data_IF_484993436643
#
_entry.id   IF_484993436643
#
_cell.length_a   1.000
_cell.length_b   1.000
_cell.length_c   1.000
_cell.angle_alpha   90.00
_cell.angle_beta   90.00
_cell.angle_gamma   90.00
#
_symmetry.space_group_name_H-M   'P 1'
#
loop_
_entity.id
_entity.type
_entity.pdbx_description
1 polymer ?
#
# COMPACT_ATOMS: atom_id res chain seq x y z
N UNK A 1 -35.47 -41.73 3.88
CA UNK A 1 -36.85 -41.95 4.25
C UNK A 1 -37.70 -43.58 4.41
N UNK A 2 -37.87 -44.09 3.69
CA UNK A 2 -38.86 -45.80 3.66
C UNK A 2 -38.15 -46.28 4.88
N UNK A 3 -37.05 -46.40 5.11
CA UNK A 3 -36.47 -47.73 6.46
C UNK A 3 -36.29 -46.56 7.63
N UNK A 4 -36.48 -45.74 7.65
CA UNK A 4 -36.66 -45.17 9.19
C UNK A 4 -38.11 -45.25 9.20
N UNK A 5 -39.01 -45.13 8.81
CA UNK A 5 -40.51 -45.39 9.20
C UNK A 5 -40.42 -47.25 9.69
N UNK A 6 -40.33 -47.87 8.69
CA UNK A 6 -40.28 -49.34 9.62
C UNK A 6 -39.30 -49.72 10.48
N UNK A 7 -38.30 -48.92 11.09
CA UNK A 7 -37.75 -49.34 12.08
C UNK A 7 -38.49 -48.61 13.49
N UNK A 8 -39.44 -47.28 13.21
CA UNK A 8 -39.88 -46.87 14.21
C UNK A 8 -41.71 -47.87 14.42
N UNK A 9 -42.14 -48.57 13.37
CA UNK A 9 -43.06 -49.48 13.71
C UNK A 9 -42.87 -50.38 14.06
N UNK A 10 -41.72 -50.85 14.48
CA UNK A 10 -41.10 -52.57 15.25
C UNK A 10 -41.14 -52.00 16.65
N UNK A 11 -40.54 -50.56 16.71
CA UNK A 11 -40.36 -50.15 18.37
C UNK A 11 -41.73 -50.11 19.07
N UNK A 12 -43.09 -49.58 18.41
CA UNK A 12 -44.19 -49.60 19.06
C UNK A 12 -44.71 -51.13 19.42
N UNK A 13 -44.30 -51.97 18.68
CA UNK A 13 -44.89 -53.37 18.89
C UNK A 13 -43.99 -54.21 20.27
N UNK A 14 -43.15 -53.76 20.57
CA UNK A 14 -42.29 -54.27 21.87
C UNK A 14 -42.59 -53.53 23.00
N UNK A 15 -43.14 -52.19 23.10
CA UNK A 15 -43.44 -51.29 24.47
C UNK A 15 -44.87 -51.58 25.00
N UNK A 16 -45.89 -52.25 24.64
CA UNK A 16 -46.76 -52.44 25.13
C UNK A 16 -47.22 -53.21 26.31
N UNK A 17 -46.29 -52.96 27.42
CA UNK A 17 -46.83 -53.15 28.71
C UNK A 17 -46.19 -52.23 29.13
N UNK A 18 -46.82 -51.14 29.98
CA UNK A 18 -45.81 -50.29 31.18
C UNK A 18 -45.87 -50.42 32.43
N UNK A 19 -44.39 -50.80 33.24
CA UNK A 19 -44.52 -50.94 34.27
C UNK A 19 -44.30 -49.23 34.54
N UNK A 20 -44.69 -48.25 35.13
CA UNK A 20 -44.81 -46.75 35.61
C UNK A 20 -43.63 -46.68 36.43
N UNK A 21 -42.36 -46.35 35.97
CA UNK A 21 -41.23 -45.65 37.33
C UNK A 21 -41.40 -44.28 37.48
N UNK A 22 -41.97 -44.05 38.66
CA UNK A 22 -42.30 -42.49 39.01
C UNK A 22 -43.31 -41.70 38.16
N UNK A 23 -44.47 -42.68 37.74
CA UNK A 23 -45.77 -41.42 37.26
C UNK A 23 -45.40 -41.40 35.54
N UNK A 24 -44.59 -41.71 35.13
CA UNK A 24 -44.30 -41.48 33.57
C UNK A 24 -44.40 -42.67 32.97
N UNK A 25 -44.85 -42.80 31.74
CA UNK A 25 -44.84 -44.05 30.58
C UNK A 25 -43.48 -43.93 30.25
N UNK A 26 -42.59 -45.38 29.98
CA UNK A 26 -41.65 -45.60 29.45
C UNK A 26 -41.59 -44.95 27.83
N UNK A 27 -42.70 -44.69 27.29
CA UNK A 27 -42.63 -44.09 25.83
C UNK A 27 -42.43 -42.75 26.43
N UNK A 28 -42.48 -42.16 27.41
CA UNK A 28 -42.62 -40.27 27.42
C UNK A 28 -41.02 -39.99 27.89
N UNK A 29 -40.53 -40.95 28.58
CA UNK A 29 -39.26 -41.20 28.58
C UNK A 29 -38.13 -41.13 27.62
N UNK A 30 -38.25 -42.03 26.96
CA UNK A 30 -37.85 -42.38 25.84
C UNK A 30 -38.36 -41.01 24.79
N UNK A 31 -39.35 -40.83 24.54
CA UNK A 31 -39.58 -39.91 23.60
C UNK A 31 -38.90 -38.81 24.38
N UNK A 32 -38.36 -38.41 25.45
CA UNK A 32 -38.08 -37.25 26.04
C UNK A 32 -35.99 -37.06 25.90
N UNK A 33 -35.32 -38.43 25.53
CA UNK A 33 -34.52 -38.65 25.37
C UNK A 33 -33.85 -38.72 24.20
N UNK A 34 -35.01 -38.79 23.03
CA UNK A 34 -34.54 -38.39 21.82
C UNK A 34 -34.92 -36.89 21.79
N UNK A 35 -35.54 -36.28 22.18
CA UNK A 35 -35.71 -34.83 22.20
C UNK A 35 -33.97 -34.20 22.37
N UNK A 36 -33.77 -34.64 23.31
CA UNK A 36 -32.63 -33.93 23.60
C UNK A 36 -31.48 -34.26 23.30
N UNK A 37 -31.68 -35.36 22.52
CA UNK A 37 -30.01 -35.93 21.65
C UNK A 37 -30.48 -35.09 20.29
N UNK A 38 -31.47 -34.66 19.76
CA UNK A 38 -31.28 -34.01 19.11
C UNK A 38 -30.95 -32.98 18.79
N UNK A 39 -31.46 -31.97 20.31
CA UNK A 39 -31.21 -31.24 20.37
C UNK A 39 -29.76 -30.85 20.50
N UNK A 40 -28.83 -31.62 21.09
CA UNK A 40 -27.47 -31.64 21.56
C UNK A 40 -27.25 -31.77 19.97
N UNK A 41 -27.37 -32.48 19.35
CA UNK A 41 -26.76 -32.86 17.93
C UNK A 41 -26.99 -31.13 16.81
N UNK A 42 -28.09 -31.03 17.07
CA UNK A 42 -28.19 -29.61 16.35
C UNK A 42 -27.56 -28.54 17.11
N UNK A 43 -27.38 -27.95 18.51
CA UNK A 43 -26.42 -27.64 19.20
C UNK A 43 -24.74 -27.89 18.63
N UNK A 44 -24.45 -28.82 18.57
CA UNK A 44 -23.27 -29.36 18.49
C UNK A 44 -22.74 -29.38 16.95
N UNK A 45 -23.96 -29.22 15.68
CA UNK A 45 -23.76 -28.68 14.97
C UNK A 45 -23.75 -27.36 14.57
N UNK A 46 -24.65 -26.67 15.41
CA UNK A 46 -24.00 -25.37 15.59
C UNK A 46 -22.99 -24.72 15.74
N UNK A 47 -22.20 -25.18 16.75
CA UNK A 47 -21.10 -25.08 17.25
C UNK A 47 -19.57 -25.42 16.70
N UNK A 48 -20.39 -26.98 15.68
CA UNK A 48 -18.96 -27.17 14.71
C UNK A 48 -19.00 -26.21 13.53
N UNK A 49 -20.48 -25.94 12.81
CA UNK A 49 -20.62 -24.68 12.24
C UNK A 49 -19.61 -23.31 12.62
N UNK A 50 -19.97 -22.76 14.07
CA UNK A 50 -19.51 -21.85 14.34
C UNK A 50 -18.07 -22.10 14.51
N UNK A 51 -17.48 -22.78 15.08
CA UNK A 51 -15.94 -23.01 15.73
C UNK A 51 -15.12 -23.37 13.98
N UNK A 52 -15.98 -23.78 12.78
CA UNK A 52 -15.09 -24.20 11.46
C UNK A 52 -15.30 -22.88 11.18
N UNK A 53 -15.78 -21.77 10.83
CA UNK A 53 -15.91 -20.78 10.60
C UNK A 53 -15.58 -19.61 11.30
N UNK A 54 -14.75 -19.93 12.64
CA UNK A 54 -13.90 -19.55 13.24
C UNK A 54 -12.54 -20.12 13.07
N UNK A 55 -12.58 -21.35 12.83
CA UNK A 55 -10.80 -21.91 12.89
C UNK A 55 -10.19 -21.95 11.56
N UNK A 56 -11.17 -21.52 10.28
CA UNK A 56 -9.87 -21.29 9.19
C UNK A 56 -9.08 -19.92 8.95
N UNK A 57 -9.42 -18.91 9.68
CA UNK A 57 -8.46 -17.75 9.53
C UNK A 57 -7.22 -18.06 11.24
N UNK A 58 -6.86 -18.52 11.90
CA UNK A 58 -5.89 -18.81 12.92
C UNK A 58 -4.42 -18.57 12.26
N UNK A 59 -4.73 -18.76 11.01
CA UNK A 59 -3.43 -19.43 10.35
C UNK A 59 -3.00 -18.46 9.24
N UNK A 60 -3.24 -17.03 9.48
CA UNK A 60 -2.57 -16.37 7.95
C UNK A 60 -1.40 -16.27 8.01
N UNK A 61 -1.03 -16.72 7.03
CA UNK A 61 0.45 -16.44 6.94
C UNK A 61 1.17 -15.33 6.51
N UNK A 62 2.26 -14.87 7.43
CA UNK A 62 3.08 -13.84 7.20
C UNK A 62 3.42 -13.39 6.36
N UNK A 63 3.30 -13.27 5.14
CA UNK A 63 3.44 -13.52 3.44
C UNK A 63 4.89 -12.51 3.53
N UNK A 64 5.81 -12.76 2.54
CA UNK A 64 6.95 -11.55 2.31
C UNK A 64 6.54 -11.08 0.90
N UNK A 65 7.36 -9.89 0.32
CA UNK A 65 7.40 -9.89 -1.07
C UNK A 65 6.95 -10.89 -1.73
N UNK A 66 6.36 -10.64 -2.77
CA UNK A 66 5.63 -9.69 -3.24
C UNK A 66 4.32 -9.59 -2.95
N UNK A 67 4.52 -9.68 -1.44
CA UNK A 67 3.08 -10.08 -0.76
C UNK A 67 3.05 -9.06 0.62
N UNK A 68 1.89 -8.57 0.72
CA UNK A 68 2.04 -7.35 1.52
C UNK A 68 0.69 -8.08 2.56
N UNK A 69 0.82 -8.09 3.52
CA UNK A 69 -0.52 -8.49 4.89
C UNK A 69 -1.46 -7.17 4.91
N UNK A 70 -2.56 -6.91 5.21
CA UNK A 70 -3.29 -6.06 5.60
C UNK A 70 -4.01 -6.60 7.32
N UNK A 71 -3.77 -5.53 8.04
CA UNK A 71 -4.15 -5.23 8.96
C UNK A 71 -5.56 -4.56 9.45
N UNK A 72 -6.04 -5.28 10.06
CA UNK A 72 -7.57 -4.16 10.78
C UNK A 72 -7.20 -3.65 11.83
N UNK A 73 -7.55 -2.60 12.04
CA UNK A 73 -7.67 -2.13 13.68
C UNK A 73 -9.33 -1.37 13.99
N UNK A 74 -9.04 -2.46 15.11
CA UNK A 74 -10.45 -2.20 15.84
C UNK A 74 -10.91 -1.05 16.08
N UNK A 75 -12.17 -0.85 16.80
CA UNK A 75 -12.40 0.44 17.72
C UNK A 75 -11.77 0.63 19.18
N UNK A 76 -11.74 0.12 19.62
CA UNK A 76 -10.86 -0.35 21.41
C UNK A 76 -9.04 -0.13 20.22
N UNK A 77 -8.55 -0.11 19.20
CA UNK A 77 -7.56 0.22 19.14
C UNK A 77 -6.45 -1.45 19.29
N UNK A 78 -7.09 -2.38 18.78
CA UNK A 78 -6.46 -3.60 19.16
C UNK A 78 -6.34 -4.02 17.42
N UNK A 79 -5.21 -4.20 17.13
CA UNK A 79 -4.52 -4.59 15.43
C UNK A 79 -4.69 -6.38 15.15
N UNK A 80 -5.16 -6.77 14.49
CA UNK A 80 -5.22 -7.96 13.81
C UNK A 80 -4.78 -8.30 12.55
N UNK A 81 -4.91 -9.35 12.15
CA UNK A 81 -4.21 -9.83 10.70
C UNK A 81 -5.61 -9.88 9.83
N UNK A 82 -5.79 -9.33 8.75
CA UNK A 82 -7.01 -9.20 8.03
C UNK A 82 -6.62 -10.86 6.78
N UNK A 83 -7.55 -11.90 6.46
CA UNK A 83 -7.72 -12.63 5.58
C UNK A 83 -7.85 -11.91 4.52
N UNK A 84 -6.90 -10.62 4.18
CA UNK A 84 -6.56 -10.58 2.65
C UNK A 84 -5.08 -9.83 2.62
N UNK A 85 -4.60 -10.21 1.92
CA UNK A 85 -3.21 -9.78 1.14
C UNK A 85 -3.09 -9.35 -0.30
N UNK A 86 -2.24 -8.25 0.01
CA UNK A 86 -1.55 -7.24 -1.12
C UNK A 86 -0.59 -7.98 -2.10
N UNK A 87 -1.02 -8.06 -3.49
CA UNK A 87 0.66 -7.96 -4.60
C UNK A 87 1.37 -7.36 -5.08
N UNK A 88 2.04 -6.47 -4.67
CA UNK A 88 2.63 -5.30 -4.53
C UNK A 88 3.42 -5.14 -6.08
N UNK A 89 4.01 -6.55 -6.36
CA UNK A 89 4.86 -6.57 -7.65
C UNK A 89 4.77 -7.96 -8.15
N UNK A 90 5.23 -7.81 -9.58
CA UNK A 90 5.67 -9.38 -10.29
C UNK A 90 5.53 -9.90 -9.55
N UNK A 91 5.62 -11.65 -9.47
CA UNK A 91 6.19 -12.91 -9.38
C UNK A 91 7.70 -13.32 -10.03
N UNK A 92 8.61 -12.59 -9.71
CA UNK A 92 9.87 -13.31 -9.94
C UNK A 92 10.53 -14.36 -9.68
N UNK A 93 9.88 -15.53 -9.01
CA UNK A 93 10.09 -16.85 -8.50
C UNK A 93 8.90 -17.61 -8.42
N UNK A 94 9.11 -18.84 -9.07
CA UNK A 94 7.93 -19.59 -9.13
C UNK A 94 7.23 -19.69 -7.92
N UNK A 95 7.84 -19.81 -6.74
CA UNK A 95 7.65 -20.55 -4.92
C UNK A 95 6.74 -19.29 -5.41
N UNK A 96 5.99 -17.98 -5.37
CA UNK A 96 5.55 -17.00 -5.48
C UNK A 96 3.99 -17.13 -5.81
N UNK A 97 3.89 -18.25 -6.82
CA UNK A 97 2.69 -18.79 -6.93
C UNK A 97 2.37 -20.03 -6.71
N UNK A 98 3.54 -20.58 -5.77
CA UNK A 98 2.89 -21.41 -5.00
C UNK A 98 2.32 -21.21 -3.93
N UNK A 99 2.77 -20.05 -2.81
CA UNK A 99 2.92 -19.29 -1.95
C UNK A 99 1.39 -19.08 -2.06
N UNK A 100 1.05 -18.11 -3.33
CA UNK A 100 -0.29 -17.49 -3.21
C UNK A 100 -1.46 -18.87 -3.94
N UNK A 101 -0.98 -20.34 -3.87
CA UNK A 101 -2.25 -20.85 -4.73
C UNK A 101 -2.50 -21.63 -2.85
N UNK A 102 -1.07 -21.97 -1.95
CA UNK A 102 -1.41 -22.44 -0.53
C UNK A 102 -2.18 -21.22 -0.05
N UNK A 103 -1.71 -19.99 0.39
CA UNK A 103 -2.57 -19.15 0.70
C UNK A 103 -3.99 -18.67 0.69
N UNK A 104 -4.67 -19.03 -0.80
CA UNK A 104 -6.00 -19.27 -1.04
C UNK A 104 -6.43 -19.97 -0.65
N UNK A 105 -5.99 -21.31 -0.54
CA UNK A 105 -6.71 -22.72 -0.38
C UNK A 105 -7.00 -22.45 1.53
N UNK A 106 -6.66 -21.69 1.92
CA UNK A 106 -6.60 -21.32 3.60
C UNK A 106 -7.66 -19.98 3.36
N UNK A 107 -8.11 -19.72 2.39
CA UNK A 107 -9.24 -18.86 2.82
C UNK A 107 -8.50 -17.63 2.94
N UNK A 108 -7.45 -17.36 2.40
CA UNK A 108 -7.07 -15.64 2.24
C UNK A 108 -7.43 -15.24 0.57
N UNK A 109 -7.40 -14.02 0.77
CA UNK A 109 -8.40 -12.97 -0.41
C UNK A 109 -6.66 -12.37 -0.95
N UNK A 110 -7.00 -11.90 -2.36
CA UNK A 110 -5.75 -11.09 -3.01
C UNK A 110 -6.72 -9.66 -3.34
N UNK A 111 -5.63 -8.54 -3.08
CA UNK A 111 -5.96 -7.42 -3.65
C UNK A 111 -4.66 -7.45 -4.46
N UNK A 112 -4.75 -6.05 -5.67
CA UNK A 112 -3.54 -5.66 -6.18
C UNK A 112 -3.30 -4.66 -5.81
N UNK A 113 -1.76 -4.35 -5.68
CA UNK A 113 -1.22 -2.90 -5.04
C UNK A 113 -0.44 -2.10 -5.85
N UNK A 114 -0.47 -1.13 -6.49
CA UNK A 114 0.57 -0.56 -7.50
C UNK A 114 1.50 0.53 -6.45
N UNK A 115 2.62 -0.38 -5.85
CA UNK A 115 3.65 -0.07 -4.96
C UNK A 115 5.07 0.16 -5.46
N UNK A 116 5.18 -0.80 -6.63
CA UNK A 116 6.66 -1.03 -7.49
C UNK A 116 6.03 -0.33 -9.29
N UNK A 117 7.13 0.36 -9.63
CA UNK A 117 6.80 1.48 -10.90
C UNK A 117 5.37 0.96 -11.40
N UNK A 118 5.61 0.48 -12.84
CA UNK A 118 4.41 0.61 -13.59
C UNK A 118 3.20 -0.93 -13.62
N UNK A 119 3.82 -1.53 -12.82
CA UNK A 119 3.15 -2.62 -11.91
C UNK A 119 1.44 -2.42 -11.78
N UNK A 120 0.56 -3.27 -12.34
CA UNK A 120 0.45 -4.33 -13.23
C UNK A 120 0.46 -3.98 -14.77
N UNK A 121 0.97 -2.85 -14.99
CA UNK A 121 0.78 -2.62 -16.29
C UNK A 121 1.70 -2.82 -17.54
N UNK A 122 1.81 -2.34 -18.75
CA UNK A 122 2.29 -2.74 -20.42
C UNK A 122 3.71 -1.64 -19.50
N UNK A 123 4.71 -1.81 -19.78
CA UNK A 123 6.01 -1.41 -19.35
C UNK A 123 6.08 -1.02 -21.06
N UNK A 124 5.83 0.47 -21.22
CA UNK A 124 6.12 1.13 -22.60
C UNK A 124 7.63 2.20 -22.36
N UNK A 125 8.47 1.73 -21.42
CA UNK A 125 9.63 2.52 -20.87
C UNK A 125 10.66 1.96 -22.33
N UNK A 126 11.16 3.21 -22.97
CA UNK A 126 12.92 3.04 -23.95
C UNK A 126 13.67 2.45 -22.71
N UNK A 127 13.77 2.73 -21.89
CA UNK A 127 15.02 2.02 -21.08
C UNK A 127 14.84 0.81 -19.82
N UNK A 128 13.87 -0.10 -20.56
CA UNK A 128 13.17 -1.32 -20.09
C UNK A 128 14.92 -1.80 -20.81
N UNK A 129 15.23 -1.54 -21.57
CA UNK A 129 16.52 -2.12 -21.92
C UNK A 129 17.73 -2.22 -21.05
N UNK A 130 17.77 -1.41 -19.40
CA UNK A 130 18.68 -1.05 -18.59
C UNK A 130 18.37 -2.37 -17.22
N UNK A 131 16.82 -2.58 -17.45
CA UNK A 131 17.23 -3.97 -16.82
C UNK A 131 16.99 -5.08 -17.79
N UNK A 132 16.98 -6.47 -17.72
CA UNK A 132 16.91 -7.68 -17.95
C UNK A 132 15.86 -7.93 -18.00
N UNK A 133 14.63 -7.59 -18.15
CA UNK A 133 12.97 -7.78 -18.00
C UNK A 133 12.43 -8.65 -19.46
N UNK A 134 13.38 -9.25 -20.20
CA UNK A 134 13.07 -10.68 -20.31
C UNK A 134 12.87 -11.71 -19.75
N UNK A 135 12.41 -11.34 -18.51
CA UNK A 135 12.06 -11.84 -17.20
C UNK A 135 10.49 -11.60 -17.64
N UNK A 136 9.96 -13.11 -18.03
CA UNK A 136 8.48 -13.41 -18.50
C UNK A 136 7.79 -13.02 -16.96
N UNK A 137 8.42 -12.56 -16.09
CA UNK A 137 7.67 -12.31 -14.36
C UNK A 137 6.41 -11.21 -14.78
N UNK A 138 6.40 -10.16 -15.53
CA UNK A 138 5.25 -9.41 -15.85
C UNK A 138 4.31 -9.75 -16.46
N UNK A 139 5.00 -10.64 -17.39
CA UNK A 139 3.71 -11.17 -18.51
C UNK A 139 3.38 -12.44 -18.00
N UNK A 140 3.91 -13.46 -17.69
CA UNK A 140 3.47 -14.30 -17.26
C UNK A 140 2.12 -14.88 -16.48
N UNK A 141 1.61 -14.01 -15.75
CA UNK A 141 0.73 -13.48 -15.33
C UNK A 141 -0.22 -12.83 -15.04
N UNK A 142 -1.63 -13.00 -15.51
CA UNK A 142 -2.46 -11.97 -15.71
C UNK A 142 -3.03 -11.47 -13.97
N UNK A 143 -2.33 -10.63 -13.63
CA UNK A 143 -2.68 -10.54 -11.70
C UNK A 143 -3.97 -9.97 -11.47
N UNK A 144 -4.80 -9.52 -12.85
CA UNK A 144 -5.84 -8.89 -12.62
C UNK A 144 -6.71 -10.66 -12.55
N UNK A 145 -6.41 -11.55 -13.20
CA UNK A 145 -7.10 -13.07 -12.73
C UNK A 145 -6.74 -12.95 -11.28
N UNK A 146 -5.79 -12.53 -10.93
CA UNK A 146 -5.14 -13.35 -9.73
C UNK A 146 -5.62 -12.35 -8.45
N UNK A 147 -5.94 -11.61 -8.56
CA UNK A 147 -6.81 -10.67 -7.30
C UNK A 147 -8.43 -10.45 -7.67
N UNK A 148 -8.78 -9.75 -6.86
CA UNK A 148 -10.43 -9.28 -6.75
C UNK A 148 -11.03 -7.87 -6.89
N UNK A 149 -9.52 -6.86 -6.56
CA UNK A 149 -9.74 -5.87 -7.28
C UNK A 149 -7.91 -5.26 -6.94
N UNK A 150 -8.03 -3.63 -7.59
CA UNK A 150 -6.33 -3.03 -7.03
C UNK A 150 -6.42 -1.84 -6.39
N UNK A 151 -5.90 -1.67 -5.89
CA UNK A 151 -5.29 0.15 -5.42
C UNK A 151 -4.37 0.29 -6.30
N UNK A 152 -4.64 1.27 -7.09
CA UNK A 152 -4.30 1.68 -8.27
C UNK A 152 -3.57 3.03 -7.73
N UNK A 153 -2.39 3.79 -8.50
CA UNK A 153 -1.69 4.97 -7.80
C UNK A 153 -1.64 5.74 -9.83
N UNK A 154 -2.15 5.11 -10.71
CA UNK A 154 -2.12 5.67 -11.84
C UNK A 154 -3.39 6.68 -12.07
N UNK A 155 -3.34 7.91 -12.84
CA UNK A 155 -4.30 8.57 -13.33
C UNK A 155 -5.49 7.92 -14.03
N UNK A 156 -6.62 8.40 -14.05
CA UNK A 156 -7.83 7.38 -14.45
C UNK A 156 -7.50 7.66 -16.32
N UNK A 157 -6.89 7.91 -16.85
CA UNK A 157 -6.82 8.04 -18.46
C UNK A 157 -6.02 6.44 -18.66
N UNK A 158 -4.62 6.40 -17.24
CA UNK A 158 -4.27 5.11 -17.78
C UNK A 158 -4.90 4.22 -17.22
N UNK A 159 -5.59 4.19 -15.74
CA UNK A 159 -6.72 3.20 -15.65
C UNK A 159 -7.30 2.25 -16.45
N UNK A 160 -8.11 3.25 -17.86
CA UNK A 160 -9.04 2.79 -18.46
C UNK A 160 -8.20 1.91 -19.41
N UNK A 161 -7.07 1.96 -19.93
CA UNK A 161 -6.23 0.78 -20.78
C UNK A 161 -6.22 -0.23 -19.98
N UNK A 162 -5.84 -0.53 -18.92
CA UNK A 162 -5.71 -1.94 -18.32
C UNK A 162 -6.65 -2.58 -17.54
N UNK A 163 -7.77 -1.79 -17.64
CA UNK A 163 -8.90 -2.55 -16.99
C UNK A 163 -9.83 -2.88 -17.29
N UNK A 164 -9.84 -4.67 -17.65
CA UNK A 164 -11.19 -4.83 -17.77
C UNK A 164 -12.64 -4.53 -17.36
N UNK A 165 -13.45 -3.96 -18.53
CA UNK A 165 -15.09 -3.21 -17.48
C UNK A 165 -15.27 -3.68 -16.52
N UNK A 166 -15.58 -3.27 -15.41
CA UNK A 166 -16.13 -3.47 -13.92
C UNK A 166 -15.05 -4.10 -12.85
N UNK A 167 -13.85 -4.27 -12.73
CA UNK A 167 -12.91 -4.51 -12.47
C UNK A 167 -12.81 -3.97 -11.35
N UNK A 168 -13.24 -3.81 -10.14
CA UNK A 168 -13.04 -3.15 -8.94
C UNK A 168 -11.56 -2.22 -8.63
N UNK A 169 -11.88 -1.20 -8.69
CA UNK A 169 -10.33 0.05 -8.05
C UNK A 169 -10.62 1.12 -7.34
N UNK A 170 -9.35 1.07 -6.56
CA UNK A 170 -9.87 2.78 -5.73
C UNK A 170 -8.39 3.17 -5.71
N UNK A 171 -7.77 4.60 -6.12
CA UNK A 171 -7.18 5.60 -5.79
C UNK A 171 -6.51 5.07 -4.57
N UNK A 172 -5.56 4.64 -4.24
CA UNK A 172 -4.88 4.11 -2.64
C UNK A 172 -3.55 3.54 -3.54
N UNK A 173 -2.41 4.44 -2.80
CA UNK A 173 -1.09 3.68 -2.33
C UNK A 173 -0.24 3.99 -1.05
N UNK A 174 0.31 3.16 -0.65
CA UNK A 174 0.91 2.70 0.66
C UNK A 174 1.18 4.56 1.11
N UNK A 175 2.13 5.10 0.79
CA UNK A 175 2.22 6.56 0.45
C UNK A 175 1.21 7.12 1.46
N UNK A 176 -0.27 6.95 0.91
CA UNK A 176 -1.13 7.49 1.59
C UNK A 176 -0.97 7.22 3.14
N UNK A 177 -0.91 6.30 3.59
CA UNK A 177 -0.80 5.95 4.78
C UNK A 177 0.01 6.00 5.89
N UNK A 178 0.89 7.48 5.78
CA UNK A 178 1.94 7.86 6.36
C UNK A 178 1.62 8.36 7.57
N UNK A 179 2.93 8.06 8.48
CA UNK A 179 2.33 8.29 10.07
C UNK A 179 2.68 10.04 10.57
N UNK A 180 1.66 10.52 10.02
CA UNK A 180 2.06 12.08 10.40
C UNK A 180 1.92 12.59 11.87
N UNK A 181 1.71 11.33 12.69
CA UNK A 181 1.84 11.23 14.55
C UNK A 181 3.35 10.68 14.28
N UNK A 182 4.29 10.32 14.13
CA UNK A 182 5.48 10.06 14.46
C UNK A 182 6.28 10.94 13.87
N UNK A 183 5.83 11.43 12.65
CA UNK A 183 6.56 12.64 11.33
C UNK A 183 5.84 13.85 11.68
N UNK A 184 6.47 14.81 12.66
CA UNK A 184 6.23 16.09 12.86
C UNK A 184 6.95 16.87 12.65
N UNK A 185 6.95 18.18 12.87
CA UNK A 185 7.46 19.22 12.30
C UNK A 185 8.51 19.27 14.06
N UNK A 186 10.13 19.46 14.37
CA UNK A 186 10.45 20.12 15.40
C UNK A 186 10.92 21.39 15.94
N UNK A 187 10.96 21.87 14.87
CA UNK A 187 10.95 23.41 15.23
C UNK A 187 12.34 24.04 14.50
N UNK A 188 13.51 22.55 14.40
CA UNK A 188 15.08 23.05 13.92
C UNK A 188 14.92 24.14 13.09
N UNK A 189 15.82 24.69 13.46
CA UNK A 189 16.68 25.81 12.43
C UNK A 189 16.90 25.35 10.76
N UNK A 190 16.28 26.12 9.83
CA UNK A 190 16.55 25.64 8.38
C UNK A 190 17.90 25.80 7.80
N UNK A 191 18.33 24.64 7.55
CA UNK A 191 19.92 24.49 7.35
C UNK A 191 19.85 24.78 5.34
N UNK A 192 19.01 24.29 4.92
CA UNK A 192 18.52 23.76 3.52
C UNK A 192 17.65 25.00 3.05
N UNK A 193 17.69 24.82 1.49
CA UNK A 193 16.54 25.19 1.03
C UNK A 193 15.20 24.34 0.55
N UNK A 194 16.17 22.96 -0.10
CA UNK A 194 15.81 21.86 -0.18
C UNK A 194 16.03 21.00 -0.08
N UNK A 195 15.34 19.53 -0.26
CA UNK A 195 15.62 18.15 0.03
C UNK A 195 15.42 17.55 -1.60
N UNK A 196 16.52 16.66 -1.99
CA UNK A 196 16.15 15.81 -3.03
C UNK A 196 16.63 14.63 -2.58
N UNK A 197 15.96 13.63 -3.02
CA UNK A 197 16.45 12.07 -2.85
C UNK A 197 16.24 11.41 -3.93
N UNK A 198 17.83 11.32 -4.27
CA UNK A 198 17.83 10.32 -5.70
C UNK A 198 19.49 9.42 -5.49
N UNK A 199 18.97 8.08 -4.99
CA UNK A 199 20.14 6.84 -4.79
C UNK A 199 20.90 6.89 -6.18
N UNK A 200 22.15 6.61 -6.03
CA UNK A 200 23.37 6.31 -6.70
C UNK A 200 23.08 5.14 -7.58
N UNK A 201 23.59 4.78 -8.88
CA UNK A 201 23.20 3.00 -9.16
C UNK A 201 24.40 2.22 -8.58
N UNK A 202 25.46 2.70 -8.94
CA UNK A 202 26.90 2.11 -7.91
C UNK A 202 27.91 3.52 -7.52
N UNK A 203 28.87 3.01 -7.03
CA UNK A 203 30.27 3.96 -6.94
C UNK A 203 30.83 4.26 -8.49
N UNK A 204 31.62 5.97 -8.25
CA UNK A 204 32.07 5.90 -9.38
C UNK A 204 33.45 5.05 -9.24
N UNK A 205 33.66 4.54 -10.00
CA UNK A 205 35.00 3.90 -10.67
C UNK A 205 36.38 4.51 -10.77
N UNK A 206 37.46 4.30 -10.91
CA UNK A 206 38.93 4.29 -11.16
C UNK A 206 39.03 5.06 -11.85
N UNK A 207 39.08 6.32 -12.87
CA UNK A 207 39.63 7.11 -14.03
C UNK A 207 38.12 7.33 -14.67
N UNK A 208 36.88 7.27 -14.22
CA UNK A 208 35.60 7.70 -14.50
C UNK A 208 35.23 9.24 -13.77
N UNK A 209 34.26 9.60 -14.67
CA UNK A 209 34.40 11.17 -14.21
C UNK A 209 32.88 10.74 -13.45
N UNK A 210 32.17 10.62 -13.45
CA UNK A 210 30.28 10.08 -12.75
C UNK A 210 30.34 8.87 -12.29
N UNK A 211 29.23 9.10 -11.57
CA UNK A 211 28.67 7.68 -10.89
C UNK A 211 27.86 7.03 -12.24
N UNK A 212 27.71 5.64 -12.02
CA UNK A 212 27.38 4.60 -13.47
C UNK A 212 25.74 5.56 -13.45
N UNK A 213 25.15 5.06 -14.78
CA UNK A 213 23.73 5.63 -14.88
C UNK A 213 23.35 4.12 -15.08
N UNK A 214 22.10 4.12 -14.06
CA UNK A 214 21.52 3.10 -14.28
C UNK A 214 19.80 3.14 -13.68
N UNK A 215 19.12 2.10 -13.14
CA UNK A 215 17.85 2.27 -12.79
C UNK A 215 17.47 3.12 -11.57
N UNK A 216 17.94 3.41 -10.71
CA UNK A 216 18.05 4.77 -9.58
C UNK A 216 17.79 6.04 -10.61
N UNK A 217 18.70 6.25 -11.13
CA UNK A 217 18.81 7.73 -12.05
C UNK A 217 18.35 7.78 -13.19
N UNK A 218 17.16 6.79 -13.43
CA UNK A 218 16.30 6.94 -14.59
C UNK A 218 14.87 6.73 -13.86
N UNK A 219 14.70 6.22 -12.63
CA UNK A 219 13.52 6.52 -11.83
C UNK A 219 13.65 7.70 -11.30
N UNK A 220 14.78 8.41 -11.21
CA UNK A 220 14.74 9.72 -10.56
C UNK A 220 14.71 11.19 -11.72
N UNK A 221 14.68 10.66 -12.68
CA UNK A 221 15.36 11.13 -13.75
C UNK A 221 16.37 12.18 -13.53
N UNK A 222 17.48 11.54 -12.98
CA UNK A 222 18.83 12.13 -12.84
C UNK A 222 19.55 13.57 -13.48
N UNK A 223 19.51 12.91 -14.70
CA UNK A 223 19.87 13.72 -15.85
C UNK A 223 19.20 14.86 -16.03
N UNK A 224 17.96 14.84 -16.43
CA UNK A 224 17.21 15.91 -16.16
C UNK A 224 17.26 17.10 -15.24
N UNK A 225 17.03 16.41 -14.23
CA UNK A 225 17.53 17.06 -13.25
C UNK A 225 18.54 18.01 -12.50
N UNK A 226 19.72 17.49 -12.90
CA UNK A 226 21.11 18.42 -13.24
C UNK A 226 21.01 19.16 -13.31
N UNK A 227 20.24 19.27 -14.74
CA UNK A 227 19.97 20.45 -15.61
C UNK A 227 18.77 21.52 -14.80
N UNK A 228 18.18 21.20 -14.48
CA UNK A 228 17.03 21.99 -13.26
C UNK A 228 17.94 22.44 -11.91
N UNK A 229 18.94 21.69 -11.66
CA UNK A 229 19.53 21.65 -10.32
C UNK A 229 20.40 22.70 -10.85
N UNK A 230 20.77 23.04 -11.84
CA UNK A 230 21.74 24.22 -12.29
C UNK A 230 20.94 25.35 -12.16
N UNK A 231 19.83 25.67 -13.12
CA UNK A 231 19.19 26.63 -12.49
C UNK A 231 19.52 27.22 -11.44
N UNK A 232 18.52 26.53 -10.49
CA UNK A 232 18.42 26.64 -8.90
C UNK A 232 19.60 27.04 -8.12
N UNK A 233 20.65 26.46 -8.58
CA UNK A 233 22.25 27.46 -7.71
C UNK A 233 22.17 28.13 -8.88
N UNK A 234 22.55 28.15 -9.91
CA UNK A 234 23.32 29.40 -10.33
C UNK A 234 22.17 30.54 -10.57
N UNK A 235 20.95 30.53 -10.78
CA UNK A 235 19.98 31.53 -10.91
C UNK A 235 19.17 31.87 -9.30
N UNK A 236 18.95 31.25 -8.67
CA UNK A 236 18.17 31.27 -7.37
C UNK A 236 19.12 31.12 -5.90
N UNK A 237 20.32 30.57 -6.40
CA UNK A 237 21.42 30.47 -5.12
C UNK A 237 20.92 29.73 -4.23
N UNK A 238 20.11 28.60 -3.93
CA UNK A 238 19.21 27.42 -3.29
C UNK A 238 20.11 26.63 -2.77
N UNK A 239 20.01 26.31 -1.37
CA UNK A 239 21.32 24.96 -0.71
C UNK A 239 20.23 24.20 -0.37
N UNK A 240 21.09 23.05 -1.41
CA UNK A 240 20.15 22.12 -1.31
C UNK A 240 20.76 20.55 -0.56
N UNK A 241 20.07 19.66 -0.10
CA UNK A 241 20.76 18.41 0.53
C UNK A 241 20.07 17.52 -0.48
N UNK A 242 21.28 16.38 -0.75
CA UNK A 242 21.01 15.28 -1.97
C UNK A 242 21.48 14.53 -1.27
N UNK A 243 20.69 13.36 -1.24
CA UNK A 243 20.27 12.13 -0.13
C UNK A 243 20.77 11.07 -1.38
N UNK A 244 21.78 10.14 -0.72
CA UNK A 244 21.96 9.10 -1.37
C UNK A 244 23.11 9.18 -2.81
N UNK A 245 23.61 10.06 -2.98
CA UNK A 245 24.52 10.28 -4.06
C UNK A 245 25.89 11.04 -3.60
N UNK A 246 26.26 10.56 -2.64
CA UNK A 246 27.71 11.38 -2.56
C UNK A 246 28.52 10.66 -3.80
N UNK A 247 29.62 11.72 -4.44
CA UNK A 247 30.78 11.08 -5.21
C UNK A 247 30.44 11.26 -6.29
N UNK A 248 29.29 11.20 -7.23
CA UNK A 248 28.67 11.62 -8.00
C UNK A 248 28.51 13.00 -8.66
N UNK A 249 28.88 13.28 -10.26
CA UNK A 249 28.93 14.73 -10.47
C UNK A 249 27.98 15.87 -10.53
N UNK A 250 28.17 16.95 -9.96
CA UNK A 250 27.13 17.77 -9.73
C UNK A 250 27.50 19.42 -10.58
N UNK A 251 26.56 19.74 -11.19
CA UNK A 251 26.61 21.43 -12.02
C UNK A 251 27.83 21.88 -10.67
N UNK A 252 28.91 22.55 -11.99
CA UNK A 252 29.79 23.44 -11.22
C UNK A 252 29.19 24.34 -10.21
N UNK A 253 28.67 24.76 -10.52
CA UNK A 253 27.38 26.30 -9.91
C UNK A 253 26.44 25.38 -8.40
N UNK A 254 26.49 24.09 -8.15
CA UNK A 254 26.38 23.59 -7.08
C UNK A 254 27.32 23.07 -6.21
N UNK A 255 28.66 23.00 -6.72
CA UNK A 255 29.38 22.21 -6.01
C UNK A 255 29.43 23.05 -4.09
N UNK A 256 29.11 24.35 -4.17
CA UNK A 256 29.31 24.89 -3.17
C UNK A 256 28.13 25.39 -2.60
N UNK A 257 27.12 25.13 -3.07
CA UNK A 257 25.47 25.20 -2.45
C UNK A 257 24.58 23.47 -2.17
N UNK A 258 25.52 22.45 -2.66
CA UNK A 258 24.56 21.49 -2.55
C UNK A 258 25.28 20.86 -1.79
N UNK A 259 24.77 19.62 -0.39
CA UNK A 259 25.73 18.87 0.10
C UNK A 259 24.94 17.38 -0.33
N UNK A 260 25.89 16.67 -0.84
CA UNK A 260 25.77 15.64 -1.25
C UNK A 260 26.00 14.14 -0.01
N UNK A 261 25.48 13.99 0.04
CA UNK A 261 24.95 12.65 1.37
C UNK A 261 25.52 10.82 0.63
N UNK A 262 25.88 9.96 1.09
CA UNK A 262 25.33 8.74 1.07
C UNK A 262 24.40 8.33 1.67
N UNK A 263 23.55 7.05 1.25
CA UNK A 263 22.25 6.26 1.41
C UNK A 263 22.28 6.71 3.36
N UNK A 264 21.17 7.05 4.22
CA UNK A 264 20.98 7.18 5.51
C UNK A 264 20.31 5.59 5.55
N UNK A 265 20.64 5.57 7.25
CA UNK A 265 19.01 4.81 7.66
C UNK A 265 18.35 5.32 7.95
N UNK A 266 16.89 5.07 8.01
CA UNK A 266 15.44 5.77 7.73
C UNK A 266 15.74 6.80 9.28
N UNK A 267 15.56 6.20 10.15
CA UNK A 267 15.62 7.02 11.95
C UNK A 267 16.33 8.37 11.33
N UNK A 268 17.60 8.09 10.91
CA UNK A 268 18.53 9.60 10.02
C UNK A 268 18.16 10.70 9.37
N UNK A 269 17.46 9.36 8.28
CA UNK A 269 17.47 10.23 7.19
C UNK A 269 16.03 11.07 7.02
N UNK A 270 15.02 10.42 8.23
CA UNK A 270 13.54 11.33 8.02
C UNK A 270 13.49 12.46 8.91
N UNK A 271 15.06 12.71 9.91
CA UNK A 271 14.97 13.82 10.67
C UNK A 271 15.64 15.31 10.25
N UNK A 272 16.11 14.73 8.87
CA UNK A 272 16.93 15.71 7.56
C UNK A 272 15.81 16.41 7.17
N UNK A 273 14.09 16.35 6.94
CA UNK A 273 12.89 16.95 6.73
C UNK A 273 13.15 18.13 7.67
N UNK A 274 13.14 18.17 8.99
CA UNK A 274 13.22 19.68 9.69
C UNK A 274 14.34 19.99 9.31
N UNK A 275 15.26 20.11 8.56
CA UNK A 275 16.22 20.95 8.30
C UNK A 275 16.12 21.80 6.96
N UNK A 276 15.40 20.91 6.16
CA UNK A 276 14.48 21.50 4.47
C UNK A 276 13.69 22.45 5.02
N UNK A 277 13.26 23.32 3.85
CA UNK A 277 12.24 24.25 3.63
C UNK A 277 11.41 23.48 2.42
N UNK A 278 11.78 23.05 1.64
CA UNK A 278 10.88 22.40 0.42
C UNK A 278 11.66 20.94 -0.01
N UNK A 279 11.00 20.76 -0.46
CA UNK A 279 11.45 18.89 -1.23
C UNK A 279 10.82 18.90 -2.36
N UNK A 280 11.60 18.38 -3.80
CA UNK A 280 11.77 18.03 -4.84
C UNK A 280 11.66 16.81 -5.18
N UNK A 281 10.42 16.27 -5.79
CA UNK A 281 10.21 15.14 -6.12
C UNK A 281 10.08 15.19 -8.27
N UNK A 282 10.91 14.93 -8.30
CA UNK A 282 11.47 15.13 -9.86
C UNK A 282 11.38 13.79 -10.85
N UNK A 283 10.88 12.35 -9.53
CA UNK A 283 10.52 10.85 -10.27
C UNK A 283 9.72 10.82 -11.66
N UNK A 284 10.08 10.20 -12.70
CA UNK A 284 9.05 9.65 -13.54
C UNK A 284 8.10 8.52 -12.95
N UNK A 285 9.02 7.49 -12.65
CA UNK A 285 8.90 6.34 -12.08
C UNK A 285 8.44 5.86 -11.22
N UNK A 286 7.75 6.73 -10.40
CA UNK A 286 7.25 6.54 -8.51
C UNK A 286 5.98 6.02 -8.71
N UNK A 287 5.36 4.86 -8.50
CA UNK A 287 4.26 4.60 -7.87
C UNK A 287 3.42 4.43 -6.66
N UNK A 288 4.34 5.00 -5.77
CA UNK A 288 3.98 5.32 -4.19
C UNK A 288 4.91 6.03 -3.73
N UNK A 289 5.06 7.27 -3.99
CA UNK A 289 6.19 8.38 -3.99
C UNK A 289 6.18 8.62 -1.91
N UNK A 290 6.47 7.83 -1.66
CA UNK A 290 6.52 7.94 0.46
C UNK A 290 7.12 9.07 0.64
N UNK A 291 8.25 9.76 0.22
CA UNK A 291 9.20 10.49 0.74
C UNK A 291 8.70 11.87 0.14
N UNK A 292 7.41 12.08 -0.44
CA UNK A 292 6.56 13.10 -0.24
C UNK A 292 5.56 13.41 0.41
N UNK A 293 4.89 12.29 0.82
CA UNK A 293 3.93 12.26 2.11
C UNK A 293 4.63 12.28 3.41
N UNK A 294 6.31 11.79 3.39
CA UNK A 294 6.42 11.65 4.33
C UNK A 294 7.14 13.45 4.64
N UNK A 295 7.74 13.99 3.93
CA UNK A 295 7.56 15.45 3.70
C UNK A 295 7.18 16.22 3.90
N UNK A 296 5.35 16.36 3.50
CA UNK A 296 4.43 16.78 3.91
C UNK A 296 4.24 16.81 5.36
N UNK A 297 3.92 15.64 5.85
CA UNK A 297 4.37 15.17 7.39
C UNK A 297 4.78 16.51 7.92
N UNK A 298 6.40 16.41 8.28
CA UNK A 298 7.26 18.05 8.26
C UNK A 298 6.66 19.06 7.71
N UNK A 299 5.89 19.55 7.23
CA UNK A 299 5.09 20.71 6.59
C UNK A 299 5.89 21.17 5.45
N UNK A 300 6.48 20.42 4.60
CA UNK A 300 7.74 21.09 3.59
C UNK A 300 6.85 20.76 2.11
N UNK A 301 6.64 21.53 1.62
CA UNK A 301 5.67 22.07 -0.07
C UNK A 301 6.44 21.17 -0.72
N UNK A 302 5.89 21.33 -2.02
CA UNK A 302 6.46 19.90 -3.01
C UNK A 302 6.73 20.30 -4.17
N UNK A 303 7.90 20.21 -4.68
CA UNK A 303 7.97 20.37 -6.34
C UNK A 303 8.24 19.43 -7.21
N UNK A 304 7.00 19.39 -7.61
CA UNK A 304 7.02 17.93 -8.39
C UNK A 304 6.63 18.16 -9.86
N UNK A 305 7.33 16.84 -10.55
CA UNK A 305 7.13 16.61 -12.11
C UNK A 305 5.62 16.49 -12.06
N UNK A 306 5.20 16.41 -13.12
CA UNK A 306 4.07 16.64 -13.52
C UNK A 306 3.60 15.51 -13.76
N UNK A 307 4.46 14.90 -14.56
CA UNK A 307 4.49 13.60 -15.71
C UNK A 307 5.01 12.18 -14.44
N UNK A 308 4.56 12.94 -13.46
CA UNK A 308 5.15 11.22 -12.42
C UNK A 308 3.94 10.40 -12.39
N UNK A 309 4.25 9.10 -11.85
CA UNK A 309 3.66 8.19 -12.36
C UNK A 309 2.75 7.98 -10.85
N UNK A 310 2.83 7.92 -9.91
CA UNK A 310 2.20 8.15 -8.59
C UNK A 310 2.17 9.16 -8.18
N UNK A 311 1.27 9.49 -6.86
CA UNK A 311 1.70 10.67 -5.92
C UNK A 311 1.27 12.25 -6.32
N UNK A 312 0.86 12.12 -7.93
CA UNK A 312 -0.24 13.42 -8.47
C UNK A 312 -0.82 14.08 -7.51
N UNK A 313 -1.48 12.88 -6.92
CA UNK A 313 -2.83 13.88 -6.26
C UNK A 313 -2.65 14.75 -4.93
N UNK A 314 -1.90 14.79 -4.29
CA UNK A 314 -0.99 15.37 -3.24
C UNK A 314 -0.27 16.37 -3.76
N UNK A 315 -0.56 16.88 -4.87
CA UNK A 315 -0.14 18.47 -5.28
C UNK A 315 -1.31 19.52 -5.27
N UNK A 316 -1.69 20.21 -4.86
CA UNK A 316 -2.54 21.18 -4.91
C UNK A 316 -2.22 22.59 -4.58
N UNK A 317 -3.00 23.82 -4.49
CA UNK A 317 -2.47 24.84 -4.45
C UNK A 317 -1.94 25.30 -2.89
N UNK A 318 -2.30 24.52 -2.21
CA UNK A 318 -2.13 24.29 -0.25
C UNK A 318 -0.41 23.36 -0.44
N UNK A 319 0.01 22.90 -1.14
CA UNK A 319 0.80 21.75 -0.82
C UNK A 319 2.23 21.99 -1.93
N UNK A 320 2.02 22.61 -2.97
CA UNK A 320 3.24 22.29 -4.15
C UNK A 320 3.03 22.89 -5.39
N UNK A 321 3.94 23.05 -6.43
CA UNK A 321 3.52 23.23 -7.42
C UNK A 321 4.07 22.13 -8.24
N UNK A 322 3.09 22.03 -9.58
CA UNK A 322 3.85 21.10 -10.57
C UNK A 322 4.85 21.55 -11.37
N UNK A 323 5.69 20.78 -11.83
CA UNK A 323 6.93 21.47 -12.92
C UNK A 323 6.90 20.30 -14.27
N UNK A 324 7.34 21.19 -15.21
CA UNK A 324 7.94 20.58 -16.62
C UNK A 324 9.15 20.35 -16.38
N UNK A 325 10.11 18.82 -16.22
CA UNK A 325 10.88 18.83 -16.49
C UNK A 325 12.10 19.57 -17.81
N UNK A 326 11.43 19.23 -18.94
CA UNK A 326 11.67 19.18 -20.21
C UNK A 326 11.38 20.89 -20.83
N UNK A 327 11.01 22.00 -19.60
CA UNK A 327 10.26 23.46 -20.42
C UNK A 327 11.79 24.26 -19.02
N UNK A 328 12.37 24.47 -19.32
CA UNK A 328 13.35 24.97 -18.79
C UNK A 328 12.56 26.48 -18.31
N UNK A 329 12.25 27.07 -18.98
CA UNK A 329 11.53 28.70 -18.87
C UNK A 329 10.53 28.82 -18.52
N UNK A 330 10.00 27.18 -18.60
CA UNK A 330 8.49 27.31 -17.27
C UNK A 330 9.30 26.93 -15.95
N UNK A 331 9.75 26.08 -15.92
CA UNK A 331 10.77 25.37 -14.91
C UNK A 331 10.73 26.69 -13.70
N UNK A 332 11.83 27.85 -14.50
CA UNK A 332 12.07 28.90 -13.64
C UNK A 332 10.94 29.28 -13.33
N UNK A 333 9.83 30.17 -14.34
CA UNK A 333 8.72 30.79 -13.37
C UNK A 333 7.76 30.39 -12.40
N UNK A 334 7.74 28.73 -12.74
CA UNK A 334 7.25 28.20 -11.53
C UNK A 334 8.27 28.10 -10.59
N UNK A 335 9.27 28.15 -10.53
CA UNK A 335 10.20 28.13 -9.60
C UNK A 335 9.96 29.31 -8.94
N UNK A 336 10.13 30.30 -9.26
CA UNK A 336 9.80 31.76 -8.74
C UNK A 336 8.64 31.98 -7.99
N UNK A 337 7.52 31.88 -8.86
CA UNK A 337 6.11 31.76 -8.03
C UNK A 337 5.94 31.05 -6.90
N UNK A 338 6.50 29.32 -6.58
CA UNK A 338 6.96 28.64 -5.66
C UNK A 338 7.51 29.44 -4.74
N UNK A 339 8.84 29.65 -4.67
CA UNK A 339 9.32 30.41 -3.73
C UNK A 339 8.50 31.70 -3.33
N UNK A 340 8.28 32.52 -3.87
CA UNK A 340 7.11 33.60 -3.56
C UNK A 340 6.28 32.67 -2.30
N UNK A 341 5.44 32.33 -3.24
CA UNK A 341 4.48 31.65 -2.03
C UNK A 341 5.28 30.75 -0.74
N UNK A 342 5.67 30.04 -1.17
CA UNK A 342 7.09 29.49 0.50
C UNK A 342 7.12 30.78 1.34
N UNK A 343 7.88 32.17 0.47
CA UNK A 343 8.28 33.03 1.64
C UNK A 343 7.19 33.68 2.61
N UNK A 344 5.83 33.56 1.98
CA UNK A 344 4.97 34.09 2.15
C UNK A 344 3.72 32.80 2.98
N UNK A 345 4.45 31.69 3.52
CA UNK A 345 4.09 31.10 3.93
C UNK A 345 2.33 30.73 3.74
N UNK A 346 2.31 30.34 2.53
CA UNK A 346 0.68 29.98 1.78
C UNK A 346 0.71 28.80 1.91
N UNK A 347 1.83 28.00 1.76
CA UNK A 347 1.62 26.67 1.76
C UNK A 347 1.07 25.84 3.17
N UNK A 348 0.48 25.00 3.45
CA UNK A 348 0.22 24.37 4.26
C UNK A 348 -0.21 22.50 4.14
N UNK A 349 1.01 21.83 3.82
CA UNK A 349 0.56 20.55 3.29
C UNK A 349 0.40 19.44 4.26
N UNK A 350 1.35 19.75 5.77
CA UNK A 350 0.63 18.91 6.88
C UNK A 350 -0.85 19.13 6.88
N UNK A 351 -1.59 20.20 7.16
CA UNK A 351 -2.92 20.76 7.57
C UNK A 351 -3.33 19.47 6.20
N UNK A 352 -3.29 19.89 5.33
CA UNK A 352 -4.16 19.25 4.47
C UNK A 352 -4.03 17.60 4.14
N UNK A 353 -2.34 17.30 4.20
CA UNK A 353 -2.33 15.59 4.38
C UNK A 353 -2.76 15.02 5.47
N UNK A 354 -3.23 15.72 6.69
CA UNK A 354 -3.38 15.21 7.65
C UNK A 354 -5.73 14.89 7.81
N UNK A 355 -5.89 16.01 7.18
CA UNK A 355 -7.40 16.25 6.62
C UNK A 355 -7.72 14.83 5.51
N UNK A 356 -7.04 14.92 4.65
CA UNK A 356 -7.21 14.01 4.03
C UNK A 356 -6.70 12.58 3.46
N UNK A 357 -5.84 12.21 4.21
CA UNK A 357 -4.75 11.26 4.34
C UNK A 357 -4.42 10.64 5.71
N UNK A 358 -3.40 9.70 5.64
CA UNK A 358 -2.59 9.19 6.95
C UNK A 358 -3.30 8.17 7.22
N UNK A 359 -3.21 7.19 8.35
CA UNK A 359 -3.37 5.98 8.78
C UNK A 359 -4.69 5.52 8.65
N UNK A 360 -5.47 6.46 9.17
CA UNK A 360 -7.08 7.25 9.34
C UNK A 360 -8.11 6.91 8.23
N UNK A 361 -7.47 8.33 7.79
CA UNK A 361 -8.54 9.06 6.05
C UNK A 361 -8.25 7.44 5.20
N UNK A 362 -6.85 7.01 4.94
CA UNK A 362 -6.48 6.14 3.76
C UNK A 362 -7.62 4.76 4.31
N UNK A 363 -7.36 4.39 5.54
CA UNK A 363 -7.64 3.01 6.45
C UNK A 363 -9.61 3.10 6.12
N UNK A 364 -9.96 4.56 6.25
CA UNK A 364 -11.23 4.26 6.15
C UNK A 364 -11.80 4.00 4.51
N UNK A 365 -11.16 4.38 3.54
CA UNK A 365 -11.56 4.37 2.22
C UNK A 365 -11.16 3.12 1.73
N UNK A 366 -9.81 2.73 2.53
CA UNK A 366 -9.38 1.11 1.80
C UNK A 366 -10.24 0.07 2.37
N UNK A 367 -11.09 0.72 3.61
CA UNK A 367 -12.30 -0.66 4.63
C UNK A 367 -13.85 -0.39 3.52
N UNK A 368 -13.69 0.51 3.39
CA UNK A 368 -14.87 1.05 1.95
C UNK A 368 -14.98 0.06 0.77
N UNK A 369 -13.40 0.40 0.47
CA UNK A 369 -13.36 -0.49 -1.03
C UNK A 369 -13.59 -1.78 -0.58
N UNK A 370 -12.81 -2.69 0.51
CA UNK A 370 -13.44 -4.01 0.72
C UNK A 370 -14.37 -4.11 1.32
N UNK A 371 -15.58 -3.62 1.54
CA UNK A 371 -16.85 -3.72 1.43
C UNK A 371 -17.54 -4.05 0.17
N UNK A 372 -17.46 -3.27 -0.77
CA UNK A 372 -17.34 -3.06 -2.26
C UNK A 372 -17.30 -4.02 -2.69
N UNK A 373 -15.99 -4.80 -2.38
CA UNK A 373 -15.20 -5.78 -3.63
C UNK A 373 -15.60 -7.37 -3.09
N UNK A 374 -15.73 -7.48 -1.45
CA UNK A 374 -15.97 -8.62 -0.22
C UNK A 374 -17.48 -8.80 -0.02
N UNK A 375 -17.86 -10.15 0.11
CA UNK A 375 -19.08 -10.08 1.13
C UNK A 375 -18.54 -10.49 2.28
N UNK A 376 -19.46 -9.83 3.47
CA UNK A 376 -19.14 -10.35 4.84
C UNK A 376 -18.87 -11.60 5.36
N UNK A 377 -19.25 -12.68 5.06
CA UNK A 377 -18.97 -14.25 4.81
C UNK A 377 -17.65 -14.75 4.68
N UNK A 378 -17.29 -14.08 3.59
CA UNK A 378 -15.67 -14.01 3.23
C UNK A 378 -14.90 -13.69 3.62
N UNK A 379 -14.84 -12.81 4.93
CA UNK A 379 -13.64 -12.31 5.79
C UNK A 379 -13.57 -12.55 6.87
N UNK A 380 -12.50 -12.59 8.09
CA UNK A 380 -12.23 -13.02 9.38
C UNK A 380 -12.95 -12.13 10.38
N UNK A 381 -13.57 -11.29 9.84
CA UNK A 381 -14.41 -9.92 10.92
C UNK A 381 -15.18 -9.65 10.04
N UNK A 382 -16.11 -8.98 11.45
CA UNK A 382 -17.23 -8.08 11.37
C UNK A 382 -16.81 -6.68 11.06
N UNK A 383 -17.43 -6.06 9.99
CA UNK A 383 -17.20 -4.90 9.22
C UNK A 383 -17.73 -3.47 10.34
N UNK A 384 -18.88 -3.73 11.47
CA UNK A 384 -18.86 -2.65 12.21
C UNK A 384 -18.32 -2.98 13.43
N UNK A 385 -17.11 -3.86 13.64
CA UNK A 385 -16.31 -3.94 14.70
C UNK A 385 -14.81 -3.32 14.51
N UNK A 386 -14.89 -3.16 12.84
CA UNK A 386 -13.43 -2.24 12.69
C UNK A 386 -13.49 -0.70 12.73
N UNK A 387 -12.64 0.09 12.76
CA UNK A 387 -12.30 1.50 12.54
C UNK A 387 -11.86 1.62 11.23
N UNK A 388 -10.58 0.85 10.52
CA UNK A 388 -10.21 1.32 9.55
C UNK A 388 -9.16 -0.31 9.15
N UNK A 389 -8.73 -0.13 7.79
CA UNK A 389 -7.50 -1.32 7.40
C UNK A 389 -6.31 -0.32 7.27
N UNK A 390 -5.51 -0.78 7.11
CA UNK A 390 -3.73 -0.43 7.11
C UNK A 390 -3.41 -2.06 6.12
N UNK A 391 -1.78 -1.43 5.13
CA UNK A 391 -1.18 -2.35 4.83
C UNK A 391 -0.28 -2.21 5.81
N UNK A 392 0.74 -3.30 5.83
CA UNK A 392 1.76 -3.71 6.83
C UNK A 392 2.98 -3.54 6.47
N UNK A 393 2.94 -2.08 6.34
CA UNK A 393 4.26 -1.16 6.31
C UNK A 393 4.41 -0.37 7.57
#
# INVERSE_FOLDING_TARGET
MITIRKSIKNIDKKLSTPTPINGYSCKSVLLGLIVILVLLYVLYSLYRYWYSSRSNFSDIPNMKRPFLNMWGVRKDGTEFLVNIVFITHPFTRDECIVQYNDAKSKGVHFLGLSSYSEFPGEISNPHDLLHDRNNDAWTKYNYFNLTRGWLSCFREENNAKWIQNGFPLVNITESDFANYEQHQPSGEKKEYDFIYICLKDGDKKEGEKDCPIGWQSYIHNFEQTRKLLNIMCEKFKLKGLLVGRIGCELPKTCHQLMEPTDFMEYNTFIKQYNKCRFMINFNGSDASARCTTESMCFNLPILMNKDILGGWHYINESTGEFIDLYNLDEFEKTLGKFLKKLNNNEYKPRDWFIKNYGKYNSGKRLLKFVQEVFKPDELNFKMDDIDYLKPGI
#
